data_IF_709983541177
#
_entry.id   IF_709983541177
#
_cell.length_a   1.000
_cell.length_b   1.000
_cell.length_c   1.000
_cell.angle_alpha   90.00
_cell.angle_beta   90.00
_cell.angle_gamma   90.00
#
_symmetry.space_group_name_H-M   'P 1'
#
loop_
_entity.id
_entity.type
_entity.pdbx_description
1 polymer ?
#
# COMPACT_ATOMS: atom_id res chain seq x y z
N UNK A 1 -20.80 3.20 19.58
CA UNK A 1 -19.18 2.98 19.68
C UNK A 1 -18.69 3.10 18.11
N UNK A 2 -17.30 3.63 17.88
CA UNK A 2 -16.96 3.94 16.53
C UNK A 2 -16.15 2.37 16.46
N UNK A 3 -15.18 1.97 15.41
CA UNK A 3 -14.47 1.37 15.01
C UNK A 3 -13.75 1.97 14.21
N UNK A 4 -12.50 1.42 14.39
CA UNK A 4 -11.68 1.64 13.98
C UNK A 4 -11.03 0.85 12.35
N UNK A 5 -11.29 1.34 11.04
CA UNK A 5 -11.11 0.90 9.93
C UNK A 5 -9.59 -0.10 10.00
N UNK A 6 -9.99 -1.36 9.83
CA UNK A 6 -8.85 -1.92 9.21
C UNK A 6 -8.08 -2.09 8.12
N UNK A 7 -6.80 -1.97 8.06
CA UNK A 7 -6.03 -1.55 6.75
C UNK A 7 -4.93 -2.60 7.22
N UNK A 8 -5.02 -3.63 6.24
CA UNK A 8 -4.58 -5.10 5.91
C UNK A 8 -2.55 -4.09 5.41
N UNK A 9 -1.69 -4.49 6.29
CA UNK A 9 -0.38 -4.37 5.77
C UNK A 9 0.06 -6.07 5.09
N UNK A 10 0.21 -5.19 3.73
CA UNK A 10 0.51 -6.29 2.71
C UNK A 10 2.41 -6.51 2.74
N UNK A 11 3.30 -7.40 2.12
CA UNK A 11 4.62 -7.36 2.07
C UNK A 11 4.35 -8.49 0.92
N UNK A 12 4.91 -8.15 -0.62
CA UNK A 12 5.07 -9.05 -1.36
C UNK A 12 6.15 -9.33 -1.79
N UNK A 13 6.81 -10.63 -2.20
CA UNK A 13 7.94 -10.49 -2.78
C UNK A 13 8.22 -10.67 -4.22
N UNK A 14 6.70 -10.38 -4.87
CA UNK A 14 6.92 -10.77 -6.16
C UNK A 14 5.50 -10.11 -6.63
N UNK A 15 5.11 -8.92 -7.52
CA UNK A 15 4.36 -8.12 -7.84
C UNK A 15 3.06 -9.09 -8.45
N UNK A 16 3.73 -10.42 -9.01
CA UNK A 16 2.66 -11.35 -9.55
C UNK A 16 1.62 -11.52 -8.67
N UNK A 17 1.65 -11.19 -7.13
CA UNK A 17 0.39 -11.67 -6.67
C UNK A 17 -0.11 -10.84 -5.99
N UNK A 18 0.10 -9.53 -6.90
CA UNK A 18 -0.40 -8.20 -6.38
C UNK A 18 -1.89 -8.16 -6.81
N UNK A 19 -1.89 -8.47 -8.00
CA UNK A 19 -3.24 -8.46 -8.58
C UNK A 19 -4.42 -9.58 -7.81
N UNK A 20 -3.83 -10.73 -7.88
CA UNK A 20 -5.02 -11.35 -7.18
C UNK A 20 -5.29 -11.24 -5.42
N UNK A 21 -4.28 -10.71 -4.92
CA UNK A 21 -4.26 -10.61 -3.65
C UNK A 21 -5.12 -9.06 -3.40
N UNK A 22 -5.25 -8.20 -4.60
CA UNK A 22 -6.46 -6.96 -4.60
C UNK A 22 -7.22 -7.37 -4.95
N UNK A 23 -8.07 -7.96 -5.55
CA UNK A 23 -8.85 -8.64 -5.88
C UNK A 23 -9.79 -9.48 -5.00
N UNK A 24 -8.72 -10.50 -4.04
CA UNK A 24 -9.89 -11.18 -3.17
C UNK A 24 -9.82 -10.30 -1.88
N UNK A 25 -9.04 -8.92 -1.99
CA UNK A 25 -9.40 -8.15 -0.40
C UNK A 25 -10.65 -7.06 -1.19
N UNK A 26 -10.74 -6.94 -1.89
CA UNK A 26 -12.19 -6.62 -2.31
C UNK A 26 -13.30 -7.16 -2.04
N UNK A 27 -12.90 -8.33 -2.75
CA UNK A 27 -14.30 -9.32 -2.55
C UNK A 27 -14.80 -9.66 -1.02
N UNK A 28 -13.69 -9.91 -0.07
CA UNK A 28 -14.03 -9.89 1.10
C UNK A 28 -14.23 -8.47 1.81
N UNK A 29 -14.31 -7.84 1.28
CA UNK A 29 -14.67 -5.99 1.40
C UNK A 29 -13.91 -5.28 2.09
N UNK A 30 -12.67 -5.63 1.77
CA UNK A 30 -11.93 -4.94 1.72
C UNK A 30 -11.37 -3.52 0.90
N UNK A 31 -10.96 -2.09 1.39
CA UNK A 31 -11.12 -0.99 -0.09
C UNK A 31 -9.85 -1.05 -0.10
N UNK A 32 -9.32 -1.24 1.27
CA UNK A 32 -7.97 -0.12 1.38
C UNK A 32 -6.81 -1.48 2.05
N UNK A 33 -6.11 -0.94 1.31
CA UNK A 33 -4.69 -1.85 1.57
C UNK A 33 -3.42 -0.75 1.62
N UNK A 34 -2.19 -1.39 2.49
CA UNK A 34 -0.94 -0.53 2.64
C UNK A 34 0.02 -1.74 2.52
N UNK A 35 0.75 -1.09 1.40
CA UNK A 35 1.95 -2.22 0.80
C UNK A 35 3.48 -2.15 1.21
N UNK A 36 3.92 -2.70 2.22
CA UNK A 36 5.53 -1.98 3.28
C UNK A 36 6.02 -2.03 1.14
N UNK A 37 7.07 -0.96 1.74
CA UNK A 37 8.25 -0.79 1.03
C UNK A 37 9.52 -1.81 1.21
N UNK A 38 9.27 -2.89 1.29
CA UNK A 38 10.60 -3.82 2.09
C UNK A 38 10.84 -4.39 1.18
N UNK A 39 10.24 -4.63 -0.34
CA UNK A 39 10.82 -5.28 -1.23
C UNK A 39 11.12 -4.91 -2.35
N UNK A 40 11.89 -4.94 -3.61
CA UNK A 40 11.95 -4.71 -4.57
C UNK A 40 10.50 -4.75 -5.95
N UNK A 41 10.28 -5.57 -5.30
CA UNK A 41 8.31 -5.79 -5.91
C UNK A 41 7.31 -4.90 -5.63
N UNK A 42 7.45 -4.02 -3.88
CA UNK A 42 6.58 -3.39 -3.40
C UNK A 42 6.12 -2.38 -4.39
N UNK A 43 7.00 -1.73 -5.33
CA UNK A 43 6.32 -0.12 -5.98
C UNK A 43 5.71 -0.78 -7.01
N UNK A 44 6.38 -1.79 -7.99
CA UNK A 44 5.47 -2.27 -8.81
C UNK A 44 4.13 -2.91 -8.42
N UNK A 45 4.17 -4.02 -7.29
CA UNK A 45 2.84 -4.46 -6.47
C UNK A 45 1.49 -2.87 -6.17
N UNK A 46 2.20 -1.87 -5.84
CA UNK A 46 1.27 -0.67 -5.53
C UNK A 46 0.63 -0.25 -6.82
N UNK A 47 1.52 0.05 -7.87
CA UNK A 47 0.90 0.22 -9.38
C UNK A 47 0.06 -0.56 -9.82
N UNK A 48 0.25 -1.77 -9.36
CA UNK A 48 -0.99 -3.19 -10.13
C UNK A 48 -1.96 -3.02 -9.12
N UNK A 49 -2.07 -2.73 -7.76
CA UNK A 49 -3.26 -3.04 -7.52
C UNK A 49 -3.75 -1.51 -7.75
N UNK A 50 -2.96 -0.46 -7.64
CA UNK A 50 -3.64 0.84 -7.72
C UNK A 50 -4.63 1.14 -8.73
N UNK A 51 -4.54 0.04 -9.83
CA UNK A 51 -5.31 -0.08 -11.40
C UNK A 51 -6.54 -0.92 -10.98
N UNK A 52 -6.59 -1.45 -9.76
CA UNK A 52 -7.90 -1.99 -9.08
C UNK A 52 -8.84 -1.49 -9.19
N UNK A 53 -9.98 -1.29 -9.35
CA UNK A 53 -11.21 -0.48 -9.74
C UNK A 53 -11.44 -0.56 -8.05
N UNK A 54 -11.91 0.17 -6.89
CA UNK A 54 -12.44 0.18 -5.71
C UNK A 54 -11.22 0.16 -4.73
N UNK A 55 -10.19 -0.34 -4.97
CA UNK A 55 -8.99 -0.19 -4.36
C UNK A 55 -8.38 1.00 -4.10
N UNK A 56 -8.07 1.64 -2.86
CA UNK A 56 -7.40 2.13 -2.06
C UNK A 56 -5.83 1.94 -1.69
N UNK A 57 -4.57 2.47 -2.15
CA UNK A 57 -3.55 1.57 -2.05
C UNK A 57 -2.37 2.53 -1.46
N UNK A 58 -2.08 2.29 -0.13
CA UNK A 58 -0.98 3.20 0.28
C UNK A 58 0.42 2.49 0.29
N UNK A 59 1.49 3.26 0.51
CA UNK A 59 2.97 2.97 1.03
C UNK A 59 3.18 3.02 2.16
N UNK A 60 3.75 1.80 2.91
CA UNK A 60 4.01 1.67 4.23
C UNK A 60 5.62 1.60 3.81
N UNK A 61 5.94 1.81 5.36
CA UNK A 61 7.54 1.90 5.94
C UNK A 61 8.23 2.79 4.68
N UNK A 62 7.76 4.51 4.53
CA UNK A 62 8.24 4.90 3.29
C UNK A 62 9.55 5.89 4.28
N UNK A 63 10.85 5.60 3.81
CA UNK A 63 11.58 6.23 4.52
C UNK A 63 12.58 7.52 3.79
N UNK A 64 12.36 7.31 2.45
CA UNK A 64 13.37 8.57 1.72
C UNK A 64 11.88 9.66 1.16
N UNK A 65 12.54 10.40 0.68
CA UNK A 65 11.80 11.37 -0.46
C UNK A 65 11.34 10.47 -1.77
N UNK A 66 12.68 9.68 -1.70
CA UNK A 66 12.82 8.71 -2.96
C UNK A 66 11.55 8.12 -3.33
N UNK A 67 11.87 7.22 -2.25
CA UNK A 67 10.71 6.29 -2.12
C UNK A 67 9.27 6.71 -2.03
N UNK A 68 8.88 8.32 -1.46
CA UNK A 68 7.56 8.71 -1.41
C UNK A 68 7.18 9.15 -2.36
N UNK A 69 8.33 9.78 -3.30
CA UNK A 69 7.82 10.02 -4.56
C UNK A 69 7.46 8.82 -5.84
N UNK A 70 8.35 7.23 -5.65
CA UNK A 70 7.94 6.33 -6.52
C UNK A 70 6.57 5.77 -6.13
N UNK A 71 6.72 6.30 -4.97
CA UNK A 71 5.09 5.35 -4.60
C UNK A 71 3.99 6.26 -4.91
N UNK A 72 4.02 7.28 -5.05
CA UNK A 72 2.91 8.11 -5.13
C UNK A 72 3.29 8.17 -7.38
N UNK A 73 3.96 7.89 -7.61
CA UNK A 73 3.94 7.52 -9.02
C UNK A 73 3.12 6.27 -9.39
N UNK A 74 3.60 5.74 -8.68
CA UNK A 74 2.59 3.89 -8.70
C UNK A 74 1.25 4.06 -8.58
N UNK A 75 1.42 5.19 -7.91
CA UNK A 75 -0.55 5.70 -7.51
C UNK A 75 -1.09 5.26 -6.41
N UNK A 76 -0.09 5.10 -5.28
CA UNK A 76 -0.33 5.12 -3.61
C UNK A 76 -1.39 6.41 -3.00
N UNK A 77 -2.14 6.20 -2.88
CA UNK A 77 -2.99 7.87 -1.94
C UNK A 77 -2.49 7.83 -0.73
N UNK A 78 -1.88 7.25 0.22
CA UNK A 78 -1.56 7.87 1.25
C UNK A 78 -0.17 6.64 1.52
N UNK A 79 0.59 7.50 2.37
CA UNK A 79 2.02 7.59 3.05
C UNK A 79 1.81 6.91 4.26
N UNK A 80 2.49 6.06 4.65
CA UNK A 80 2.66 5.68 6.32
C UNK A 80 4.74 5.38 6.66
N UNK A 81 5.01 6.54 7.23
CA UNK A 81 6.18 5.94 7.59
C UNK A 81 6.54 6.13 9.06
N UNK A 82 7.44 5.11 9.42
CA UNK A 82 7.40 4.83 10.48
C UNK A 82 8.51 5.86 11.28
N UNK A 83 8.17 6.10 12.48
CA UNK A 83 8.63 6.94 13.41
C UNK A 83 8.91 8.45 13.40
N UNK A 84 7.50 8.79 12.58
CA UNK A 84 7.30 9.96 11.88
C UNK A 84 6.93 10.44 13.15
N UNK A 85 6.16 10.57 14.15
CA UNK A 85 5.79 11.68 14.38
C UNK A 85 6.82 12.44 14.76
N UNK A 86 7.94 12.55 14.50
CA UNK A 86 8.62 12.89 15.07
C UNK A 86 8.20 14.42 15.29
N UNK A 87 8.14 15.03 16.02
CA UNK A 87 7.92 15.96 15.88
C UNK A 87 8.28 16.83 15.47
N UNK A 88 7.88 17.61 15.50
CA UNK A 88 8.45 17.55 15.35
C UNK A 88 8.29 18.84 15.85
#
# INVERSE_FOLDING_TARGET
MFTTPIVPVIILDTSDHAHPLGKALLTGGLNVAEVTLRTEAAIESIRTMANIDGLSVGAGTVLTVDHALAAIDAGAEFLVSPGIHQKV
#
